data_IF_812499122257
#
_entry.id   IF_812499122257
#
_cell.length_a   1.000
_cell.length_b   1.000
_cell.length_c   1.000
_cell.angle_alpha   90.00
_cell.angle_beta   90.00
_cell.angle_gamma   90.00
#
_symmetry.space_group_name_H-M   'P 1'
#
loop_
_entity.id
_entity.type
_entity.pdbx_description
1 polymer ?
#
# COMPACT_ATOMS: atom_id res chain seq x y z
N UNK A 1 -12.01 3.18 19.69
CA UNK A 1 -11.27 3.04 18.92
C UNK A 1 -10.32 2.13 19.33
N UNK A 2 -9.60 1.22 19.09
CA UNK A 2 -8.37 0.54 19.07
C UNK A 2 -7.40 1.50 18.53
N UNK A 3 -6.21 1.71 19.28
CA UNK A 3 -5.53 2.91 18.45
C UNK A 3 -4.77 1.74 17.65
N UNK A 4 -5.02 2.25 16.04
CA UNK A 4 -4.12 1.47 15.37
C UNK A 4 -2.68 2.20 15.45
N UNK A 5 -1.89 0.78 15.19
CA UNK A 5 -0.50 1.24 16.09
C UNK A 5 0.04 0.37 14.39
N UNK A 6 0.95 1.07 13.84
CA UNK A 6 1.73 1.40 12.64
C UNK A 6 2.87 0.64 12.75
N UNK A 7 3.30 -0.34 12.55
CA UNK A 7 4.70 -0.37 12.00
C UNK A 7 6.06 0.60 12.35
N UNK A 8 7.09 0.36 12.56
CA UNK A 8 8.27 0.99 12.96
C UNK A 8 9.08 0.88 11.84
N UNK A 9 9.11 0.11 11.47
CA UNK A 9 9.97 0.03 9.73
C UNK A 9 9.09 -0.77 8.68
N UNK A 10 9.16 -0.28 7.07
CA UNK A 10 8.84 -1.51 6.21
C UNK A 10 8.93 -2.68 6.11
N UNK A 11 8.23 -3.78 6.32
CA UNK A 11 8.61 -5.74 5.97
C UNK A 11 8.97 -5.29 4.35
N UNK A 12 10.08 -5.75 4.50
CA UNK A 12 11.02 -6.07 3.42
C UNK A 12 10.65 -8.10 3.31
N UNK A 13 9.82 -8.22 2.38
CA UNK A 13 9.08 -9.70 1.91
C UNK A 13 9.95 -10.09 0.88
N UNK A 14 10.65 -11.35 0.84
CA UNK A 14 11.89 -11.74 -0.26
C UNK A 14 11.10 -13.11 -1.10
N UNK A 15 10.18 -13.42 0.11
CA UNK A 15 9.50 -14.71 -1.11
C UNK A 15 7.75 -14.84 -0.52
N UNK A 16 6.78 -15.25 -1.05
CA UNK A 16 5.52 -15.19 -0.60
C UNK A 16 5.13 -15.79 0.37
N UNK A 17 5.77 -16.36 1.15
CA UNK A 17 5.27 -17.08 2.53
C UNK A 17 5.45 -15.84 3.31
N UNK A 18 6.79 -14.87 3.36
CA UNK A 18 6.84 -13.59 4.29
C UNK A 18 6.19 -12.73 3.60
N UNK A 19 5.31 -12.62 2.47
CA UNK A 19 4.51 -11.70 2.28
C UNK A 19 3.10 -11.87 2.88
N UNK A 20 2.84 -13.45 2.45
CA UNK A 20 1.18 -13.78 3.46
C UNK A 20 1.77 -13.37 4.81
N UNK A 21 2.68 -14.27 5.52
CA UNK A 21 2.82 -13.57 6.79
C UNK A 21 2.55 -12.14 7.10
N UNK A 22 3.30 -10.96 6.47
CA UNK A 22 3.24 -10.11 6.47
C UNK A 22 1.94 -8.90 6.39
N UNK A 23 0.87 -10.03 5.27
CA UNK A 23 -0.18 -9.79 5.00
C UNK A 23 -1.43 -10.19 6.09
N UNK A 24 -1.11 -11.51 6.55
CA UNK A 24 -2.04 -11.60 7.52
C UNK A 24 -1.82 -10.56 8.50
N UNK A 25 -0.74 -10.28 9.21
CA UNK A 25 -0.30 -9.81 10.46
C UNK A 25 -0.81 -8.18 10.07
N UNK A 26 -0.82 -7.60 8.90
CA UNK A 26 -1.46 -6.42 9.16
C UNK A 26 -3.14 -6.20 9.25
N UNK A 27 -3.39 -6.94 8.33
CA UNK A 27 -4.84 -7.86 9.22
C UNK A 27 -5.77 -7.68 10.02
N UNK A 28 -4.74 -8.83 10.88
CA UNK A 28 -5.09 -9.03 12.35
C UNK A 28 -5.07 -7.53 13.07
N UNK A 29 -3.81 -6.34 12.62
CA UNK A 29 -3.41 -5.43 12.95
C UNK A 29 -4.68 -4.39 12.91
N UNK A 30 -5.57 -4.57 11.76
CA UNK A 30 -6.45 -3.85 11.59
C UNK A 30 -5.83 -2.21 10.68
N UNK A 31 -4.62 -2.72 10.16
CA UNK A 31 -4.03 -1.31 9.42
C UNK A 31 -4.23 -2.14 7.64
N UNK A 32 -3.47 -1.11 6.89
CA UNK A 32 -3.63 -1.41 5.59
C UNK A 32 -2.14 -2.35 5.44
N UNK A 33 -1.97 -3.19 4.33
CA UNK A 33 -0.63 -3.84 4.27
C UNK A 33 0.12 -2.41 3.50
N UNK A 34 1.30 -2.76 3.54
CA UNK A 34 2.84 -1.77 3.11
C UNK A 34 3.83 -3.09 3.34
N UNK A 35 4.50 -2.69 2.18
CA UNK A 35 5.58 -4.01 2.36
C UNK A 35 6.25 -3.43 0.80
N UNK A 36 7.63 -4.03 0.92
CA UNK A 36 8.89 -4.14 -0.15
C UNK A 36 8.82 -4.97 -0.94
N UNK A 37 8.37 -6.28 -2.17
CA UNK A 37 8.16 -7.37 -2.45
C UNK A 37 9.39 -7.72 -3.46
N UNK A 38 9.80 -8.68 -3.24
CA UNK A 38 10.39 -9.30 -4.31
C UNK A 38 9.33 -10.57 -4.89
N UNK A 39 8.79 -10.48 -6.27
CA UNK A 39 8.00 -10.92 -6.65
C UNK A 39 8.84 -11.80 -8.12
N UNK A 40 8.66 -13.13 -8.12
CA UNK A 40 9.23 -13.85 -8.73
C UNK A 40 9.20 -13.79 -10.28
N UNK A 41 8.06 -13.65 -11.12
CA UNK A 41 7.44 -13.39 -12.49
C UNK A 41 7.94 -12.55 -13.04
N UNK A 42 8.72 -11.26 -12.27
CA UNK A 42 9.27 -9.98 -13.04
C UNK A 42 10.86 -9.49 -12.55
N UNK A 43 11.41 -8.91 -13.06
CA UNK A 43 12.80 -8.34 -12.72
C UNK A 43 12.72 -7.36 -11.58
N UNK A 44 12.99 -7.01 -10.58
CA UNK A 44 13.11 -6.12 -9.49
C UNK A 44 12.64 -6.37 -8.19
N UNK A 45 12.26 -4.76 -7.40
CA UNK A 45 11.19 -5.03 -6.42
C UNK A 45 10.37 -4.11 -6.52
N UNK A 46 9.05 -4.33 -5.65
CA UNK A 46 8.04 -3.79 -5.62
C UNK A 46 7.89 -2.87 -4.27
N UNK A 47 7.70 -1.70 -4.39
CA UNK A 47 6.90 -1.13 -3.24
C UNK A 47 5.24 -1.03 -3.57
N UNK A 48 4.59 -2.08 -2.82
CA UNK A 48 2.94 -1.62 -2.90
C UNK A 48 2.32 -1.32 -0.93
N UNK A 49 0.68 -0.91 -1.36
CA UNK A 49 -0.10 -0.71 -0.52
C UNK A 49 -1.07 -1.40 -0.65
N UNK A 50 -2.16 -1.95 -0.08
CA UNK A 50 -2.92 -2.33 0.15
C UNK A 50 -4.08 -2.33 0.79
N UNK A 51 -5.07 -2.16 0.97
CA UNK A 51 -6.56 -2.03 2.05
C UNK A 51 -7.37 -2.79 2.03
N UNK A 52 -7.77 -4.00 2.93
CA UNK A 52 -8.72 -4.71 2.79
C UNK A 52 -9.83 -4.30 2.80
N UNK A 53 -10.55 -4.50 1.68
CA UNK A 53 -11.47 -3.48 0.32
C UNK A 53 -12.79 -4.82 1.19
N UNK A 54 -13.25 -5.48 1.73
CA UNK A 54 -13.96 -6.09 2.05
C UNK A 54 -14.69 -5.66 3.63
N UNK A 55 -13.37 -4.92 3.95
CA UNK A 55 -13.58 -4.35 5.71
C UNK A 55 -14.08 -5.40 6.41
N UNK A 56 -13.67 -7.03 6.09
CA UNK A 56 -14.16 -8.30 6.95
C UNK A 56 -13.59 -8.02 8.13
N UNK A 57 -13.66 -7.94 9.79
CA UNK A 57 -13.02 -8.08 10.64
C UNK A 57 -12.71 -6.64 11.28
N UNK A 58 -13.10 -6.14 10.41
CA UNK A 58 -13.02 -4.69 10.87
C UNK A 58 -13.91 -3.74 11.70
N UNK A 59 -13.51 -2.85 13.01
CA UNK A 59 -14.39 -2.08 13.03
C UNK A 59 -15.17 -1.00 12.42
N UNK A 60 -14.53 -0.36 11.73
CA UNK A 60 -15.25 0.87 10.53
C UNK A 60 -13.91 0.49 9.39
N UNK A 61 -14.82 0.55 8.03
CA UNK A 61 -14.28 0.63 6.78
C UNK A 61 -13.43 2.32 6.86
N UNK A 62 -12.07 2.36 6.21
CA UNK A 62 -11.77 3.22 5.77
C UNK A 62 -10.70 3.06 4.75
N UNK A 63 -10.99 4.21 4.03
CA UNK A 63 -9.70 4.56 2.62
C UNK A 63 -9.33 5.81 2.58
N UNK A 64 -8.23 5.61 1.65
CA UNK A 64 -7.36 7.33 1.34
C UNK A 64 -8.61 8.31 1.34
N UNK A 65 -8.23 9.36 1.15
CA UNK A 65 -9.10 10.59 0.73
C UNK A 65 -8.31 10.77 -0.24
N UNK A 66 -8.98 11.59 -1.52
CA UNK A 66 -8.35 11.95 -2.76
C UNK A 66 -7.16 12.50 -3.01
N UNK A 67 -6.83 13.16 -1.51
CA UNK A 67 -6.04 14.07 -1.86
C UNK A 67 -4.67 13.58 -1.12
N UNK A 68 -4.50 12.30 -0.52
CA UNK A 68 -3.47 11.67 0.11
C UNK A 68 -3.37 10.13 -0.96
N UNK A 69 -4.68 9.95 -1.92
CA UNK A 69 -3.79 9.42 -3.15
C UNK A 69 -3.17 9.93 -4.14
N UNK A 70 -3.55 11.78 -4.13
CA UNK A 70 -2.98 12.40 -5.28
C UNK A 70 -1.22 12.33 -4.57
N UNK A 71 -1.29 12.79 -3.53
CA UNK A 71 0.18 12.54 -2.64
C UNK A 71 0.51 11.48 -3.01
N UNK A 72 0.37 9.89 -2.46
CA UNK A 72 0.85 8.93 -3.07
C UNK A 72 1.47 8.49 -4.64
N UNK A 73 0.30 9.09 -5.53
CA UNK A 73 0.67 9.10 -6.77
C UNK A 73 1.52 9.79 -7.30
N UNK A 74 1.34 11.08 -6.86
CA UNK A 74 3.02 12.00 -6.88
C UNK A 74 4.13 11.12 -7.10
N UNK A 75 4.49 10.99 -5.72
CA UNK A 75 5.54 9.67 -5.44
C UNK A 75 5.65 8.64 -6.35
N UNK A 76 5.01 7.99 -7.03
CA UNK A 76 4.84 6.79 -7.38
C UNK A 76 5.16 7.19 -8.81
N UNK A 77 4.90 8.38 -9.48
CA UNK A 77 5.18 9.17 -10.95
C UNK A 77 6.52 9.32 -10.27
N UNK A 78 7.26 9.94 -9.72
CA UNK A 78 8.39 10.38 -9.54
C UNK A 78 9.44 9.19 -9.32
N UNK A 79 9.38 8.32 -9.14
CA UNK A 79 10.14 7.06 -9.37
C UNK A 79 10.22 6.21 -11.01
N UNK A 80 8.75 6.15 -11.28
CA UNK A 80 8.43 6.23 -12.68
C UNK A 80 9.52 6.47 -13.66
N UNK A 81 10.13 7.82 -13.16
CA UNK A 81 10.92 8.50 -14.25
C UNK A 81 11.87 8.23 -14.25
N UNK A 82 12.66 7.56 -13.35
CA UNK A 82 14.14 7.02 -13.05
C UNK A 82 13.97 5.25 -13.76
N UNK A 83 13.30 4.54 -13.91
CA UNK A 83 13.20 3.42 -14.22
C UNK A 83 13.74 3.21 -15.44
N UNK A 84 14.41 2.57 -16.10
CA UNK A 84 15.08 2.26 -17.51
C UNK A 84 14.72 1.48 -18.46
N UNK A 85 13.32 0.21 -18.13
CA UNK A 85 12.83 -0.71 -18.54
C UNK A 85 11.80 -1.51 -18.47
N UNK A 86 11.08 -2.31 -18.92
CA UNK A 86 9.80 -2.51 -18.08
C UNK A 86 8.96 -2.68 -17.29
N UNK A 87 8.88 -2.00 -16.49
CA UNK A 87 8.02 -1.92 -14.99
C UNK A 87 6.47 -2.05 -15.86
N UNK A 88 5.84 -2.60 -14.33
CA UNK A 88 4.54 -2.86 -13.80
C UNK A 88 4.28 -1.47 -12.87
N UNK A 89 2.96 -0.50 -13.82
CA UNK A 89 2.46 0.68 -13.01
C UNK A 89 1.47 0.44 -12.56
N UNK A 90 1.43 0.54 -11.29
CA UNK A 90 -0.14 0.28 -10.55
C UNK A 90 -0.41 1.25 -9.96
N UNK A 91 -1.53 2.46 -10.88
CA UNK A 91 -1.82 3.78 -10.27
C UNK A 91 -2.77 3.32 -8.79
N UNK A 92 -2.21 5.16 -7.81
CA UNK A 92 -2.55 4.78 -6.76
C UNK A 92 -4.13 4.92 -6.59
N UNK A 93 -4.52 4.39 -5.53
CA UNK A 93 -6.09 4.42 -5.69
C UNK A 93 -6.35 4.83 -4.06
N UNK A 94 -8.22 4.98 -3.68
CA UNK A 94 -7.98 4.94 -2.40
C UNK A 94 -7.75 3.69 -1.15
N UNK A 95 -7.50 2.70 -2.28
CA UNK A 95 -7.07 1.28 -1.69
C UNK A 95 -6.10 0.54 -1.62
N UNK A 96 -5.45 0.97 -3.18
CA UNK A 96 -4.14 0.21 -3.54
C UNK A 96 -3.38 0.56 -4.10
N UNK A 97 -2.16 0.70 -4.41
CA UNK A 97 -1.23 1.65 -4.88
C UNK A 97 0.38 1.13 -5.00
N UNK A 98 0.60 0.66 -6.55
CA UNK A 98 2.30 0.74 -6.26
C UNK A 98 3.61 0.86 -7.41
N UNK A 99 4.42 -0.02 -7.68
CA UNK A 99 5.29 0.36 -8.12
C UNK A 99 6.70 -1.13 -8.37
N UNK A 100 6.15 -1.83 -9.96
CA UNK A 100 7.75 -2.36 -9.77
C UNK A 100 8.37 -2.24 -10.65
N UNK A 101 9.97 -2.99 -10.59
CA UNK A 101 10.86 -2.92 -11.73
C UNK A 101 12.06 -2.02 -10.58
N UNK A 102 11.91 -1.62 -9.67
CA UNK A 102 12.57 -0.86 -8.76
C UNK A 102 14.06 -1.75 -8.25
N UNK A 103 15.26 -1.37 -7.80
CA UNK A 103 15.95 -1.89 -7.23
C UNK A 103 15.67 -1.56 -5.47
N UNK A 104 16.37 -2.80 -4.70
CA UNK A 104 15.69 -3.04 -3.25
C UNK A 104 15.78 -1.22 -2.72
N UNK A 105 16.90 -0.44 -2.80
CA UNK A 105 16.88 0.60 -2.28
C UNK A 105 15.63 1.67 -2.80
N UNK A 106 16.01 1.55 -3.93
CA UNK A 106 14.62 2.80 -4.69
C UNK A 106 13.24 2.10 -4.04
N UNK A 107 12.75 0.68 -4.13
CA UNK A 107 11.51 0.09 -3.57
C UNK A 107 11.27 0.48 -2.11
N UNK A 108 12.36 0.74 -1.38
CA UNK A 108 12.07 0.74 0.30
C UNK A 108 12.23 2.27 0.04
N UNK A 109 12.36 3.27 -0.77
CA UNK A 109 12.58 4.87 -0.42
C UNK A 109 10.84 5.14 -1.13
N UNK A 110 10.65 4.35 -1.99
CA UNK A 110 9.11 4.44 -2.65
C UNK A 110 8.31 3.83 -1.51
N UNK A 111 8.21 3.11 -0.37
CA UNK A 111 7.49 2.28 0.43
C UNK A 111 7.43 3.12 1.61
N UNK A 112 8.76 3.95 1.87
CA UNK A 112 8.92 5.23 2.88
C UNK A 112 7.97 6.07 2.87
N UNK A 113 8.12 6.44 1.43
CA UNK A 113 7.27 7.51 1.14
C UNK A 113 5.49 7.17 1.15
N UNK A 114 4.83 6.17 0.56
CA UNK A 114 3.74 5.51 0.73
C UNK A 114 3.31 5.42 2.11
N UNK A 115 4.54 4.95 3.27
CA UNK A 115 4.15 4.71 4.84
C UNK A 115 3.82 6.29 5.49
N UNK A 116 4.34 7.40 5.48
CA UNK A 116 4.07 8.90 5.16
C UNK A 116 3.05 9.24 4.83
N UNK A 117 2.29 8.75 3.54
CA UNK A 117 1.14 9.26 3.57
C UNK A 117 -0.10 7.95 4.02
N UNK A 118 -0.21 6.92 4.10
CA UNK A 118 -0.52 6.05 4.33
C UNK A 118 -1.22 5.25 5.78
N UNK A 119 0.22 5.78 6.74
CA UNK A 119 0.19 5.56 8.53
C UNK A 119 -0.59 6.68 8.76
N UNK A 120 -0.85 8.09 8.04
CA UNK A 120 -1.00 9.23 9.27
C UNK A 120 -2.62 9.68 8.75
N UNK A 121 -3.02 8.69 10.29
CA UNK A 121 -4.81 8.65 10.32
C UNK A 121 -5.80 9.62 10.06
N UNK A 122 -4.78 11.04 9.64
CA UNK A 122 -5.60 12.11 9.07
C UNK A 122 -5.82 11.91 7.77
N UNK A 123 -5.07 11.66 6.66
CA UNK A 123 -5.47 11.00 5.34
C UNK A 123 -6.48 9.98 5.33
N UNK A 124 -7.27 9.95 6.31
CA UNK A 124 -8.51 8.71 6.00
C UNK A 124 -9.57 9.10 6.29
N UNK A 125 -10.57 8.31 5.72
CA UNK A 125 -12.12 9.02 5.65
C UNK A 125 -12.60 7.66 5.98
N UNK A 126 -13.69 7.59 6.64
CA UNK A 126 -14.73 6.37 6.80
C UNK A 126 -15.43 6.46 6.12
N UNK A 127 -15.42 4.85 5.41
CA UNK A 127 -16.17 4.52 3.95
C UNK A 127 -17.48 3.90 4.88
N UNK A 128 -18.72 3.85 3.79
CA UNK A 128 -19.85 2.68 4.24
C UNK A 128 -19.74 2.02 3.68
N UNK A 129 -20.16 0.67 4.02
CA UNK A 129 -19.81 -0.59 3.19
C UNK A 129 -21.17 -0.43 2.09
N UNK A 130 -22.21 0.31 2.25
CA UNK A 130 -22.99 0.27 1.38
C UNK A 130 -22.49 1.14 -0.07
N UNK A 131 -21.60 2.20 0.04
CA UNK A 131 -21.08 3.20 -0.84
C UNK A 131 -20.04 2.08 -1.72
N UNK A 132 -19.90 0.68 -1.45
CA UNK A 132 -18.84 -0.28 -2.02
C UNK A 132 -19.71 -0.57 -3.18
N UNK A 133 -21.32 -1.07 -2.55
CA UNK A 133 -22.11 -1.86 -3.52
C UNK A 133 -22.94 -0.93 -4.36
N UNK A 134 -22.87 0.47 -4.44
CA UNK A 134 -23.86 1.50 -4.94
C UNK A 134 -22.80 2.05 -6.40
N UNK A 135 -21.75 1.63 -6.63
CA UNK A 135 -21.41 1.49 -8.10
C UNK A 135 -22.12 1.37 -8.91
N UNK A 136 -23.01 2.33 -9.71
CA UNK A 136 -23.68 2.12 -10.53
C UNK A 136 -22.89 1.51 -12.07
#
# INVERSE_FOLDING_TARGET
>A
MKSVVFPDDIPVCTDAEEKTKAYEQAKNEQRPFLAVTDEDDMPGWRAVYNMDPTGEDRDEWYILKDSAVQAADNHREQYEQYIQEDCVIEGCSEKEGGLHGLDKTDAKQLANLFADVVWDTNNWAKWHAKDAFDVN
#
